data_IF_720000277071
#
_entry.id   IF_720000277071
#
_cell.length_a   1.000
_cell.length_b   1.000
_cell.length_c   1.000
_cell.angle_alpha   90.00
_cell.angle_beta   90.00
_cell.angle_gamma   90.00
#
_symmetry.space_group_name_H-M   'P 1'
#
loop_
_entity.id
_entity.type
_entity.pdbx_description
1 polymer ?
#
# COMPACT_ATOMS: atom_id res chain seq x y z
N UNK A 1 26.84 22.90 -8.01
CA UNK A 1 25.72 21.73 -8.44
C UNK A 1 26.69 20.33 -7.84
N UNK A 2 27.57 19.54 -7.52
CA UNK A 2 27.78 18.64 -7.25
C UNK A 2 27.70 17.77 -6.31
N UNK A 3 27.23 18.61 -4.82
CA UNK A 3 26.68 18.00 -4.18
C UNK A 3 25.04 18.15 -3.99
N UNK A 4 24.09 18.46 -4.82
CA UNK A 4 22.97 18.26 -5.25
C UNK A 4 22.64 16.77 -5.90
N UNK A 5 23.77 16.72 -6.82
CA UNK A 5 23.61 15.16 -7.22
C UNK A 5 24.39 13.86 -6.39
N UNK A 6 24.91 14.08 -5.42
CA UNK A 6 25.73 13.22 -4.19
C UNK A 6 24.51 12.91 -2.98
N UNK A 7 23.61 14.16 -2.88
CA UNK A 7 22.55 13.98 -1.95
C UNK A 7 21.30 12.65 -2.71
N UNK A 8 20.61 13.34 -3.79
CA UNK A 8 20.49 12.37 -4.99
C UNK A 8 20.76 11.08 -5.09
N UNK A 9 21.89 10.47 -5.08
CA UNK A 9 22.92 9.62 -5.30
C UNK A 9 22.42 8.87 -3.81
N UNK A 10 22.55 9.35 -2.81
CA UNK A 10 22.69 8.46 -1.59
C UNK A 10 21.63 8.08 -1.08
N UNK A 11 20.00 9.18 -1.29
CA UNK A 11 18.88 8.59 -1.41
C UNK A 11 18.29 7.67 -1.85
N UNK A 12 18.88 7.48 -3.11
CA UNK A 12 18.76 6.04 -4.33
C UNK A 12 19.45 5.11 -3.58
N UNK A 13 20.56 5.24 -3.02
CA UNK A 13 21.60 4.33 -2.44
C UNK A 13 20.87 2.98 -1.67
N UNK A 14 20.53 4.33 -0.53
CA UNK A 14 19.82 3.53 0.92
C UNK A 14 18.65 2.90 0.34
N UNK A 15 17.73 3.42 -0.54
CA UNK A 15 16.30 3.14 -0.57
C UNK A 15 16.86 1.26 -1.32
N UNK A 16 17.66 1.27 -2.79
CA UNK A 16 18.45 0.20 -2.90
C UNK A 16 19.20 -0.72 -1.96
N UNK A 17 19.38 -0.04 -1.23
CA UNK A 17 20.26 -1.10 -0.10
C UNK A 17 19.40 -1.77 0.92
N UNK A 18 18.11 -0.92 1.06
CA UNK A 18 17.03 -1.35 1.94
C UNK A 18 16.30 -2.44 1.15
N UNK A 19 15.97 -2.61 -0.14
CA UNK A 19 15.35 -3.59 -1.15
C UNK A 19 16.21 -4.45 -1.39
N UNK A 20 17.43 -4.34 -1.31
CA UNK A 20 18.40 -5.74 -1.88
C UNK A 20 18.75 -6.83 -0.52
N UNK A 21 18.34 -6.03 0.92
CA UNK A 21 18.06 -7.21 1.58
C UNK A 21 17.37 -8.33 1.77
N UNK A 22 16.44 -8.10 0.70
CA UNK A 22 15.50 -9.45 0.17
C UNK A 22 15.63 -10.23 -0.67
N UNK A 23 17.09 -10.03 -1.33
CA UNK A 23 17.28 -10.79 -2.61
C UNK A 23 17.87 -9.92 -3.59
N UNK A 24 18.22 -10.69 -5.02
CA UNK A 24 18.71 -9.54 -5.90
C UNK A 24 17.57 -8.72 -6.59
N UNK A 25 18.05 -7.69 -6.27
CA UNK A 25 16.60 -6.27 -7.39
C UNK A 25 17.25 -6.04 -8.90
N UNK A 26 16.49 -6.08 -9.65
CA UNK A 26 17.32 -5.15 -10.84
C UNK A 26 16.03 -3.63 -10.54
N UNK A 27 16.93 -2.76 -10.78
CA UNK A 27 16.48 -1.36 -10.88
C UNK A 27 17.02 -0.35 -11.93
N UNK A 28 15.27 0.69 -12.69
CA UNK A 28 16.01 1.86 -13.55
C UNK A 28 15.86 2.95 -13.06
N UNK A 29 16.07 3.64 -13.72
CA UNK A 29 15.49 5.37 -12.91
C UNK A 29 15.31 6.45 -14.12
N UNK A 30 14.37 7.23 -13.91
CA UNK A 30 14.52 8.28 -15.21
C UNK A 30 14.15 9.55 -14.29
N UNK A 31 15.16 10.61 -14.85
CA UNK A 31 15.60 11.86 -14.37
C UNK A 31 14.92 12.49 -14.73
N UNK A 32 13.60 13.60 -14.14
CA UNK A 32 13.32 14.89 -14.97
C UNK A 32 13.54 15.74 -13.98
N UNK A 33 13.77 17.22 -14.51
CA UNK A 33 13.78 18.39 -13.93
C UNK A 33 13.37 18.47 -12.36
N UNK A 34 12.26 17.72 -11.84
CA UNK A 34 11.59 18.17 -10.63
C UNK A 34 11.82 16.78 -10.02
N UNK A 35 12.21 16.07 -10.41
CA UNK A 35 11.45 14.19 -9.67
C UNK A 35 12.22 13.38 -10.55
N UNK A 36 12.64 12.49 -10.03
CA UNK A 36 13.65 11.12 -9.72
C UNK A 36 12.18 9.86 -10.00
N UNK A 37 11.81 9.37 -11.12
CA UNK A 37 11.33 8.25 -10.93
C UNK A 37 12.42 6.74 -10.78
N UNK A 38 12.26 6.05 -9.82
CA UNK A 38 12.92 5.16 -9.65
C UNK A 38 12.28 3.54 -9.46
N UNK A 39 12.57 2.81 -10.58
CA UNK A 39 11.56 1.82 -10.76
C UNK A 39 12.02 0.56 -10.23
N UNK A 40 12.15 -0.42 -8.95
CA UNK A 40 12.23 -1.30 -8.96
C UNK A 40 11.60 -2.95 -9.40
N UNK A 41 12.42 -3.79 -10.06
CA UNK A 41 11.47 -5.24 -10.13
C UNK A 41 12.82 -6.00 -9.94
N UNK A 42 11.81 -7.64 -9.82
CA UNK A 42 12.34 -8.52 -9.60
C UNK A 42 12.48 -8.71 -8.13
N UNK A 43 11.16 -8.43 -7.64
CA UNK A 43 10.79 -8.51 -6.29
C UNK A 43 9.36 -9.81 -6.35
N UNK A 44 10.20 -10.54 -5.26
CA UNK A 44 8.85 -11.37 -5.03
C UNK A 44 7.68 -11.05 -4.42
N UNK A 45 7.94 -10.68 -3.01
CA UNK A 45 7.13 -10.37 -2.00
C UNK A 45 7.31 -8.86 -1.48
N UNK A 46 6.48 -7.89 -1.30
CA UNK A 46 6.52 -6.87 -0.46
C UNK A 46 5.85 -6.65 0.26
N UNK A 47 6.11 -6.21 1.58
CA UNK A 47 5.51 -6.31 2.64
C UNK A 47 5.29 -4.25 3.19
N UNK A 48 4.21 -4.19 4.02
CA UNK A 48 3.94 -2.74 4.34
C UNK A 48 5.14 -2.39 4.59
N UNK A 49 5.25 -2.85 5.97
CA UNK A 49 6.60 -2.60 6.73
C UNK A 49 7.78 -2.02 5.81
N UNK A 50 7.99 -2.54 5.00
CA UNK A 50 9.51 -2.26 3.67
C UNK A 50 8.73 -0.98 2.99
N UNK A 51 7.48 -0.97 2.63
CA UNK A 51 7.37 0.13 1.90
C UNK A 51 7.55 1.53 2.62
N UNK A 52 6.93 1.27 4.39
CA UNK A 52 6.93 1.89 5.07
C UNK A 52 8.65 2.68 5.43
N UNK A 53 9.66 1.68 5.62
CA UNK A 53 11.24 1.87 5.71
C UNK A 53 11.14 2.54 4.80
N UNK A 54 10.65 2.52 3.52
CA UNK A 54 10.86 3.20 2.42
C UNK A 54 10.99 4.57 1.88
N UNK A 55 9.81 5.04 2.26
CA UNK A 55 8.89 5.87 2.84
C UNK A 55 9.09 6.91 3.75
N UNK A 56 10.09 6.72 4.91
CA UNK A 56 10.30 7.11 5.65
C UNK A 56 12.31 7.20 5.68
N UNK A 57 12.95 6.91 4.50
CA UNK A 57 14.36 7.09 4.47
C UNK A 57 14.29 8.05 4.03
N UNK A 58 13.69 8.87 3.43
CA UNK A 58 13.85 10.36 2.85
C UNK A 58 12.72 11.24 3.04
N UNK A 59 12.20 12.43 3.76
CA UNK A 59 11.37 13.51 3.33
C UNK A 59 11.08 13.76 1.85
N UNK A 60 11.96 13.24 0.93
CA UNK A 60 12.04 13.54 -0.52
C UNK A 60 11.24 12.35 -1.09
N UNK A 61 10.99 11.31 -0.52
CA UNK A 61 10.42 10.44 -1.32
C UNK A 61 8.81 10.64 -1.00
N UNK A 62 7.95 10.82 -2.05
CA UNK A 62 6.64 11.53 -2.17
C UNK A 62 6.05 10.50 -2.09
N UNK A 63 5.87 9.56 -2.81
CA UNK A 63 4.80 8.21 -3.08
C UNK A 63 5.50 7.11 -3.54
N UNK A 64 5.25 5.90 -3.42
CA UNK A 64 5.59 4.97 -3.57
C UNK A 64 4.45 4.13 -4.44
N UNK A 65 4.39 3.85 -5.67
CA UNK A 65 3.63 3.15 -6.33
C UNK A 65 3.57 1.70 -6.51
N UNK A 66 3.06 0.37 -6.28
CA UNK A 66 3.35 -1.16 -6.94
C UNK A 66 2.47 -0.93 -8.09
N UNK A 67 3.09 -1.43 -9.06
CA UNK A 67 2.72 -1.58 -10.25
C UNK A 67 2.28 -3.31 -10.66
N UNK A 68 1.55 -3.55 -10.24
CA UNK A 68 0.84 -5.01 -10.31
C UNK A 68 1.10 -5.57 -11.21
N UNK A 69 0.33 -4.87 -12.66
CA UNK A 69 1.06 -5.16 -14.38
C UNK A 69 2.29 -5.73 -14.29
N UNK A 70 2.86 -4.55 -14.66
CA UNK A 70 4.82 -4.86 -14.54
C UNK A 70 5.21 -5.26 -13.68
N UNK A 71 5.13 -5.79 -12.19
CA UNK A 71 5.19 -6.42 -11.16
C UNK A 71 6.77 -5.45 -10.69
N UNK A 72 6.64 -4.54 -10.51
CA UNK A 72 7.22 -3.31 -10.28
C UNK A 72 7.11 -2.60 -8.73
N UNK A 73 8.20 -2.13 -7.92
CA UNK A 73 8.04 -0.26 -7.41
C UNK A 73 8.30 0.26 -8.45
N UNK A 74 7.47 1.79 -8.08
CA UNK A 74 7.96 3.16 -8.36
C UNK A 74 7.89 4.12 -7.64
N UNK A 75 8.99 4.08 -6.93
CA UNK A 75 9.41 5.39 -6.05
C UNK A 75 9.57 6.63 -6.59
N UNK A 76 8.37 7.57 -6.06
CA UNK A 76 8.95 8.94 -7.09
C UNK A 76 9.50 9.95 -5.55
N UNK A 77 10.72 10.39 -6.02
CA UNK A 77 11.97 11.50 -5.19
C UNK A 77 11.53 12.56 -5.92
N UNK A 78 11.14 13.74 -5.05
CA UNK A 78 11.51 15.09 -5.47
C UNK A 78 12.88 15.13 -5.59
N UNK A 79 13.40 16.45 -6.12
CA UNK A 79 14.88 17.35 -6.38
C UNK A 79 15.15 17.94 -5.33
N UNK A 80 16.10 18.28 -4.40
CA UNK A 80 16.11 19.22 -3.13
C UNK A 80 15.61 20.40 -3.47
N UNK A 81 15.65 21.07 -4.80
CA UNK A 81 15.30 22.69 -5.31
C UNK A 81 14.12 22.77 -6.04
N UNK A 82 13.31 21.56 -6.11
CA UNK A 82 12.17 22.12 -6.36
C UNK A 82 10.97 22.08 -5.73
N UNK A 83 10.06 23.11 -5.78
CA UNK A 83 8.96 23.57 -4.60
C UNK A 83 7.97 22.46 -4.76
N UNK A 84 7.39 22.27 -3.64
CA UNK A 84 6.20 21.33 -4.07
C UNK A 84 4.94 22.26 -4.26
N UNK A 85 4.38 21.85 -5.55
CA UNK A 85 3.40 22.33 -6.16
C UNK A 85 1.92 21.32 -5.30
N UNK A 86 1.56 22.30 -4.92
CA UNK A 86 0.05 22.05 -4.17
C UNK A 86 -0.88 21.43 -5.35
N UNK A 87 -1.04 20.31 -5.55
CA UNK A 87 -2.33 19.82 -6.87
C UNK A 87 -3.31 19.35 -5.58
N UNK A 88 -4.26 20.54 -6.07
CA UNK A 88 -5.60 19.96 -5.92
C UNK A 88 -6.41 19.07 -6.57
N UNK A 89 -6.34 17.96 -6.32
CA UNK A 89 -7.16 16.69 -7.28
C UNK A 89 -8.40 16.99 -7.13
N UNK A 90 -9.05 17.89 -7.96
CA UNK A 90 -10.64 17.53 -8.05
C UNK A 90 -11.36 15.99 -7.81
N UNK A 91 -11.71 15.42 -7.24
CA UNK A 91 -12.37 13.99 -6.30
C UNK A 91 -13.05 13.28 -7.84
N UNK A 92 -13.14 12.64 -8.53
CA UNK A 92 -14.09 12.06 -9.58
C UNK A 92 -15.45 11.45 -8.28
N UNK A 93 -16.55 12.12 -8.53
CA UNK A 93 -17.91 11.88 -7.98
C UNK A 93 -17.85 10.27 -8.25
N UNK A 94 -17.98 9.23 -6.70
CA UNK A 94 -18.42 8.45 -6.38
C UNK A 94 -19.46 8.25 -5.85
N UNK A 95 -20.53 7.40 -6.27
CA UNK A 95 -21.83 7.45 -5.55
C UNK A 95 -22.07 6.40 -4.65
N UNK A 96 -21.79 7.37 -3.45
CA UNK A 96 -21.16 7.01 -1.65
C UNK A 96 -22.49 5.81 -1.51
N UNK A 97 -23.15 6.23 -1.82
CA UNK A 97 -24.85 5.13 -1.85
C UNK A 97 -24.33 3.39 -2.28
N UNK A 98 -24.33 4.24 -3.30
CA UNK A 98 -24.01 2.26 -4.31
C UNK A 98 -23.00 1.74 -4.05
N UNK A 99 -21.88 2.50 -3.55
CA UNK A 99 -20.59 1.67 -3.33
C UNK A 99 -21.12 1.01 -1.85
N UNK A 100 -21.67 1.94 -0.66
CA UNK A 100 -22.25 1.24 0.25
C UNK A 100 -23.20 0.09 0.39
N UNK A 101 -23.97 0.11 -0.82
CA UNK A 101 -24.57 -0.77 -1.12
C UNK A 101 -24.74 -2.14 -1.13
N UNK A 102 -23.47 -2.23 -2.40
CA UNK A 102 -22.93 -3.21 -3.04
C UNK A 102 -21.39 -3.73 -1.94
N UNK A 103 -21.17 -2.78 -1.13
CA UNK A 103 -20.19 -3.31 0.05
C UNK A 103 -21.10 -4.59 1.18
N UNK A 104 -22.17 -3.83 1.48
CA UNK A 104 -23.19 -4.57 2.34
C UNK A 104 -23.77 -5.86 1.99
N UNK A 105 -24.14 -6.11 0.31
CA UNK A 105 -24.62 -7.03 0.06
C UNK A 105 -23.75 -8.37 -0.35
N UNK A 106 -22.21 -7.99 -0.62
CA UNK A 106 -21.30 -8.43 -0.82
C UNK A 106 -20.76 -9.24 0.66
N UNK A 107 -21.06 -8.55 1.59
CA UNK A 107 -20.78 -9.01 3.11
C UNK A 107 -22.02 -9.99 3.48
N UNK A 108 -23.17 -9.75 3.14
CA UNK A 108 -24.49 -10.48 3.54
C UNK A 108 -24.62 -11.65 2.53
N UNK A 109 -23.68 -11.98 1.88
CA UNK A 109 -23.78 -12.97 0.39
C UNK A 109 -22.79 -14.08 1.24
N UNK A 110 -21.55 -13.64 1.38
CA UNK A 110 -20.69 -14.53 2.16
C UNK A 110 -21.03 -15.06 3.62
N UNK A 111 -21.79 -16.11 3.40
CA UNK A 111 -21.91 -16.81 4.94
C UNK A 111 -21.28 -17.32 6.01
N UNK A 112 -20.12 -17.14 5.72
CA UNK A 112 -18.71 -17.36 6.95
C UNK A 112 -18.38 -16.23 7.46
N UNK A 113 -19.09 -15.16 7.27
CA UNK A 113 -18.86 -14.20 7.96
C UNK A 113 -19.86 -13.74 9.42
N UNK A 114 -19.24 -13.23 10.43
CA UNK A 114 -19.79 -12.96 11.25
C UNK A 114 -20.40 -11.71 11.74
N UNK A 115 -21.77 -11.87 12.05
CA UNK A 115 -22.75 -10.40 12.50
C UNK A 115 -22.11 -9.70 12.88
N UNK A 116 -21.07 -9.49 13.52
CA UNK A 116 -19.82 -8.77 14.37
C UNK A 116 -18.98 -8.20 14.04
N UNK A 117 -18.80 -8.83 13.14
CA UNK A 117 -17.45 -8.39 12.29
C UNK A 117 -17.68 -8.00 11.04
N UNK A 118 -18.97 -7.58 10.66
CA UNK A 118 -19.09 -7.58 9.45
C UNK A 118 -18.93 -6.00 9.08
N UNK A 119 -19.39 -5.32 9.96
CA UNK A 119 -19.11 -3.89 9.84
C UNK A 119 -17.29 -3.53 9.41
N UNK A 120 -16.29 -4.47 10.19
CA UNK A 120 -15.05 -3.86 9.65
C UNK A 120 -14.82 -4.46 7.74
N UNK A 121 -15.25 -5.91 7.47
CA UNK A 121 -14.94 -6.31 6.39
C UNK A 121 -16.02 -5.89 5.19
N UNK A 122 -17.22 -4.70 5.84
CA UNK A 122 -17.78 -4.10 4.60
C UNK A 122 -16.85 -3.08 4.54
N UNK A 123 -16.31 -2.33 5.56
CA UNK A 123 -15.24 -0.84 5.43
C UNK A 123 -14.22 -1.89 4.42
N UNK A 124 -13.66 -2.66 4.57
CA UNK A 124 -12.52 -3.43 3.99
C UNK A 124 -13.28 -3.19 2.26
N UNK A 125 -13.69 -4.16 1.93
CA UNK A 125 -14.61 -3.97 0.59
C UNK A 125 -14.53 -2.35 0.49
N UNK A 126 -15.34 -1.54 0.97
CA UNK A 126 -15.64 -0.20 0.09
C UNK A 126 -14.38 0.27 -0.01
N UNK A 127 -12.95 0.01 0.86
CA UNK A 127 -12.15 0.78 0.25
C UNK A 127 -11.64 0.09 -0.96
N UNK A 128 -11.60 -1.05 -1.08
CA UNK A 128 -11.16 -2.10 -2.71
C UNK A 128 -12.36 -1.36 -4.09
N UNK A 129 -13.01 -1.29 -3.64
CA UNK A 129 -14.17 -0.96 -4.54
C UNK A 129 -13.64 0.57 -5.02
N UNK A 130 -13.78 1.57 -3.84
CA UNK A 130 -13.06 2.74 -4.46
C UNK A 130 -11.74 2.91 -5.16
N UNK A 131 -10.78 1.84 -5.04
CA UNK A 131 -9.63 1.80 -5.54
C UNK A 131 -9.66 1.22 -7.12
N UNK A 132 -10.46 0.48 -7.61
CA UNK A 132 -11.20 -0.44 -8.49
C UNK A 132 -11.96 0.82 -9.32
N UNK A 133 -11.46 0.98 -10.46
CA UNK A 133 -11.90 1.90 -11.59
C UNK A 133 -12.92 1.14 -12.33
N UNK A 134 -13.89 2.21 -12.42
CA UNK A 134 -15.34 1.20 -13.47
C UNK A 134 -14.94 0.03 -14.70
N UNK A 135 -13.93 0.03 -15.07
CA UNK A 135 -13.88 -0.82 -16.13
C UNK A 135 -12.96 -2.09 -15.59
N UNK A 136 -12.21 -2.03 -14.47
CA UNK A 136 -11.36 -3.02 -13.90
C UNK A 136 -11.93 -3.51 -12.56
N UNK A 137 -12.55 -4.68 -12.52
CA UNK A 137 -12.84 -5.52 -11.01
C UNK A 137 -11.43 -5.82 -10.76
N UNK A 138 -11.82 -5.77 -8.96
CA UNK A 138 -10.66 -6.86 -8.57
C UNK A 138 -11.25 -7.77 -7.65
N UNK A 139 -11.00 -8.93 -7.26
CA UNK A 139 -11.33 -9.95 -6.83
C UNK A 139 -11.17 -9.93 -5.83
N UNK A 140 -11.70 -10.08 -4.75
CA UNK A 140 -11.76 -10.55 -2.78
C UNK A 140 -12.08 -11.69 -2.77
N UNK A 141 -10.89 -12.43 -2.19
CA UNK A 141 -11.14 -13.69 -1.49
C UNK A 141 -11.25 -13.52 -0.04
N UNK A 142 -12.18 -14.20 0.98
CA UNK A 142 -12.19 -13.84 2.36
C UNK A 142 -12.37 -15.38 2.54
N UNK A 143 -11.39 -15.93 3.20
CA UNK A 143 -11.41 -17.34 4.31
C UNK A 143 -11.27 -17.37 5.71
N UNK A 144 -12.18 -17.83 6.13
CA UNK A 144 -12.40 -18.12 7.59
C UNK A 144 -11.32 -19.03 8.21
N UNK A 145 -10.39 -18.58 9.15
CA UNK A 145 -9.51 -19.65 9.49
C UNK A 145 -9.45 -19.60 11.06
N UNK A 146 -10.51 -20.31 11.74
CA UNK A 146 -10.53 -20.04 13.22
C UNK A 146 -11.28 -18.70 13.70
N UNK A 147 -10.29 -18.21 14.23
CA UNK A 147 -10.68 -17.08 15.15
C UNK A 147 -10.13 -15.48 14.29
N UNK A 148 -9.81 -15.45 12.95
CA UNK A 148 -9.04 -14.97 11.50
C UNK A 148 -9.68 -15.16 10.51
N UNK A 149 -9.45 -13.84 9.67
CA UNK A 149 -9.94 -14.08 7.98
C UNK A 149 -9.01 -13.99 7.40
N UNK A 150 -8.03 -14.63 6.41
CA UNK A 150 -7.27 -14.28 5.66
C UNK A 150 -8.00 -14.06 4.25
N UNK A 151 -7.56 -12.25 4.12
CA UNK A 151 -7.53 -12.07 2.59
C UNK A 151 -7.05 -12.21 1.62
N UNK A 152 -7.37 -12.33 0.65
CA UNK A 152 -6.41 -12.14 -0.99
C UNK A 152 -7.13 -11.36 -1.52
N UNK A 153 -6.83 -10.46 -2.27
CA UNK A 153 -7.36 -9.23 -3.28
C UNK A 153 -6.82 -9.47 -4.80
N UNK A 154 -7.14 -10.08 -5.78
CA UNK A 154 -6.17 -10.22 -7.07
C UNK A 154 -7.08 -9.28 -8.14
N UNK A 155 -5.87 -9.01 -8.98
CA UNK A 155 -6.82 -8.30 -10.17
C UNK A 155 -6.70 -6.82 -9.99
N UNK A 156 -5.95 -6.43 -9.09
CA UNK A 156 -5.35 -4.90 -9.10
C UNK A 156 -4.45 -4.62 -9.85
N UNK A 157 -4.58 -3.24 -10.59
CA UNK A 157 -3.76 -2.57 -11.53
C UNK A 157 -2.57 -1.89 -10.75
N UNK A 158 -2.98 -1.29 -9.61
CA UNK A 158 -1.44 -0.49 -9.25
C UNK A 158 -2.20 -0.31 -7.56
N UNK A 159 -1.31 -0.30 -6.71
CA UNK A 159 -1.70 0.36 -5.28
C UNK A 159 -0.36 1.58 -4.72
N UNK A 160 -1.30 2.33 -4.01
CA UNK A 160 -0.26 3.10 -4.10
C UNK A 160 -0.18 2.89 -2.30
N UNK A 161 1.69 3.27 -1.65
CA UNK A 161 1.61 3.17 -0.09
C UNK A 161 0.48 3.54 0.86
N UNK A 162 0.17 4.80 0.03
CA UNK A 162 -0.77 5.56 1.01
C UNK A 162 -2.41 4.66 1.41
N UNK A 163 -2.57 3.90 0.17
CA UNK A 163 -3.77 3.00 0.07
C UNK A 163 -4.10 2.06 0.75
N UNK A 164 -2.10 1.01 1.15
CA UNK A 164 -2.30 0.46 2.25
C UNK A 164 -2.17 1.03 3.42
N UNK A 165 -1.37 2.13 3.50
CA UNK A 165 -1.42 2.65 4.88
C UNK A 165 -3.25 2.90 5.09
N UNK A 166 -4.16 3.03 4.21
CA UNK A 166 -5.32 3.66 4.42
C UNK A 166 -6.03 2.35 5.26
N UNK A 167 -6.01 1.09 4.79
CA UNK A 167 -6.04 -0.07 4.96
C UNK A 167 -5.18 -0.60 6.58
N UNK A 168 -4.56 -0.83 6.45
CA UNK A 168 -3.88 -0.80 8.23
C UNK A 168 -4.47 0.49 9.12
N UNK A 169 -4.91 1.05 8.47
CA UNK A 169 -5.45 2.23 9.54
C UNK A 169 -6.84 2.08 9.76
N UNK A 170 -7.73 0.97 9.21
CA UNK A 170 -9.04 1.14 9.65
C UNK A 170 -9.09 0.18 10.91
N UNK A 171 -7.70 -0.76 11.73
CA UNK A 171 -8.13 -0.85 12.98
C UNK A 171 -6.67 -1.79 13.01
N UNK A 172 -5.88 -1.74 14.41
CA UNK A 172 -5.20 -2.73 14.83
C UNK A 172 -4.68 -4.36 14.97
N UNK A 173 -6.69 -4.98 14.14
CA UNK A 173 -6.75 -6.14 14.17
C UNK A 173 -6.23 -6.74 12.19
N UNK A 174 -5.62 -5.59 11.59
CA UNK A 174 -5.40 -5.75 10.27
C UNK A 174 -4.30 -5.77 10.30
N UNK A 175 -3.67 -7.46 10.02
CA UNK A 175 -2.36 -7.48 9.86
C UNK A 175 -1.71 -8.23 8.87
N UNK A 176 -0.64 -8.37 8.55
CA UNK A 176 0.14 -9.32 7.51
C UNK A 176 0.10 -8.65 5.85
N UNK A 177 0.01 -7.38 6.14
CA UNK A 177 -0.39 -6.76 4.43
C UNK A 177 0.85 -6.88 3.58
N UNK A 178 0.53 -7.61 2.43
CA UNK A 178 1.96 -8.31 1.52
C UNK A 178 1.60 -8.25 0.51
N UNK A 179 2.23 -8.18 -0.35
CA UNK A 179 2.05 -7.57 -1.98
C UNK A 179 3.19 -9.06 -2.94
N UNK A 180 2.49 -10.25 -3.19
CA UNK A 180 3.16 -10.94 -3.71
C UNK A 180 3.12 -11.08 -5.41
N UNK A 181 4.17 -10.83 -6.38
CA UNK A 181 4.08 -10.56 -7.39
C UNK A 181 4.16 -12.55 -7.90
N UNK A 182 4.16 -13.00 -7.79
CA UNK A 182 5.01 -14.92 -7.63
C UNK A 182 3.93 -15.10 -8.90
N UNK A 183 2.21 -14.93 -7.83
CA UNK A 183 1.37 -15.97 -8.29
C UNK A 183 0.04 -14.72 -8.24
N UNK A 184 -0.16 -14.09 -9.44
CA UNK A 184 -1.26 -13.11 -10.23
C UNK A 184 -1.34 -12.10 -9.23
N UNK A 185 -0.22 -11.34 -8.99
CA UNK A 185 0.07 -10.34 -8.29
C UNK A 185 -0.89 -10.15 -6.96
N UNK A 186 -0.42 -10.72 -6.08
CA UNK A 186 -2.33 -10.95 -4.92
C UNK A 186 -1.92 -9.79 -4.03
N UNK A 187 -2.45 -9.46 -3.44
CA UNK A 187 -2.14 -8.41 -2.14
C UNK A 187 -2.87 -9.24 -0.95
N UNK A 188 -2.23 -9.76 -0.16
CA UNK A 188 -2.63 -10.35 0.92
C UNK A 188 -2.52 -9.91 2.74
N UNK A 189 -3.57 -10.25 3.41
CA UNK A 189 -3.69 -9.73 5.11
C UNK A 189 -4.44 -10.08 5.68
N UNK A 190 -4.11 -10.52 7.10
CA UNK A 190 -5.18 -11.01 7.74
C UNK A 190 -6.00 -9.92 8.83
N UNK A 191 -7.07 -10.23 8.87
CA UNK A 191 -8.18 -9.74 10.01
C UNK A 191 -8.41 -10.82 11.65
N UNK A 192 -7.79 -10.28 12.52
CA UNK A 192 -8.13 -10.89 13.90
C UNK A 192 -9.23 -10.38 14.31
N UNK A 193 -9.54 -11.11 15.34
CA UNK A 193 -10.99 -10.67 15.91
C UNK A 193 -10.89 -9.76 17.50
N UNK A 194 -9.33 -10.19 17.62
CA UNK A 194 -8.70 -9.51 19.14
C UNK A 194 -7.37 -9.00 18.37
N UNK A 195 -7.05 -7.81 19.09
CA UNK A 195 -5.75 -7.01 19.20
C UNK A 195 -5.16 -8.12 19.33
N UNK A 196 -4.30 -8.62 17.74
CA UNK A 196 -2.84 -9.00 17.62
C UNK A 196 -2.16 -8.28 18.59
N UNK A 197 -1.28 -8.40 20.04
CA UNK A 197 -0.70 -8.44 20.80
C UNK A 197 0.66 -8.29 20.28
N UNK A 198 0.90 -8.94 19.15
CA UNK A 198 2.30 -8.86 18.91
C UNK A 198 2.51 -7.82 17.60
N UNK A 199 3.63 -6.93 17.23
CA UNK A 199 3.77 -5.83 16.92
C UNK A 199 3.28 -4.75 16.39
N UNK A 200 2.98 -3.61 17.42
CA UNK A 200 3.36 -2.45 17.52
C UNK A 200 4.21 -1.95 18.06
N UNK A 201 5.59 -1.46 16.92
CA UNK A 201 6.22 -0.36 17.86
C UNK A 201 5.53 0.70 18.61
N UNK A 202 5.74 0.98 19.86
CA UNK A 202 4.81 1.80 20.46
C UNK A 202 5.74 3.69 20.31
N UNK A 203 4.92 3.95 18.81
CA UNK A 203 5.29 5.14 18.49
C UNK A 203 4.88 5.85 20.32
N UNK A 204 5.35 6.78 20.90
CA UNK A 204 5.40 7.11 22.22
C UNK A 204 5.51 8.56 21.32
N UNK A 205 4.56 9.34 21.51
CA UNK A 205 4.23 10.61 21.16
C UNK A 205 5.25 11.31 22.02
N UNK A 206 6.22 12.33 21.57
CA UNK A 206 7.12 12.74 22.50
C UNK A 206 6.95 14.57 22.57
N UNK A 207 5.97 14.34 23.36
CA UNK A 207 5.59 16.12 23.30
C UNK A 207 7.06 16.83 23.80
N UNK A 208 6.94 17.81 22.99
CA UNK A 208 7.86 18.92 23.47
C UNK A 208 7.32 19.69 24.50
N UNK A 209 7.94 20.26 25.76
CA UNK A 209 7.78 21.12 26.69
C UNK A 209 8.40 22.72 26.14
#
# INVERSE_FOLDING_TARGET
MKHVEAEDKTIIHNLLQALSKGGPISYAFKLFPSIIYLTISNLNIVSLSLLEQLHLTSDRVKDITIDALSKTIIIRIQKARCPSKITIKKREKYNRNDIQAFSNGFIKEHSIIRNEDARLLTAIVTLFYTWTWKSVACDIDIAREGDRYDCSISNLLSLTYKQLQKLSSLGSWIDDIKFNFNNQSVLTFNVSRTETINNSPTYKRVKYH
#
